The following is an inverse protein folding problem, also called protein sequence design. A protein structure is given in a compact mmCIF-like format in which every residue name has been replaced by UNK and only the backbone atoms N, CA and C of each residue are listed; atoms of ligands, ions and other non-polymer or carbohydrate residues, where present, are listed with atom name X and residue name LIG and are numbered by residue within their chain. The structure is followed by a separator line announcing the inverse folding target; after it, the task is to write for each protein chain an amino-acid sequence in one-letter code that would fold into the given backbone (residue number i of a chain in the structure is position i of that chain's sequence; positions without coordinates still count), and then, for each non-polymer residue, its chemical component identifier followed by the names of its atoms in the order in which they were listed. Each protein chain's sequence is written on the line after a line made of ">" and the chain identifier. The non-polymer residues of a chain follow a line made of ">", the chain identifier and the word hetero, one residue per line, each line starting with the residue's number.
data_IF_659321978144
#
_entry.id   IF_659321978144
#
_cell.length_a   1.000
_cell.length_b   1.000
_cell.length_c   1.000
_cell.angle_alpha   90.00
_cell.angle_beta   90.00
_cell.angle_gamma   90.00
#
_symmetry.space_group_name_H-M   'P 1'
#
loop_
_entity.id
_entity.type
_entity.pdbx_description
1 polymer ?
#
# COMPACT_ATOMS: atom_id res chain seq x y z
N UNK A 1 -19.82 17.05 -66.37
CA UNK A 1 -21.01 17.26 -65.13
C UNK A 1 -20.34 17.13 -64.01
N UNK A 2 -19.59 18.29 -63.25
CA UNK A 2 -19.33 18.23 -62.02
C UNK A 2 -20.50 18.20 -60.88
N UNK A 3 -21.24 17.24 -60.02
CA UNK A 3 -22.49 17.55 -58.71
C UNK A 3 -22.06 16.99 -57.84
N UNK A 4 -22.03 17.90 -56.87
CA UNK A 4 -22.31 16.96 -55.78
C UNK A 4 -20.91 17.04 -54.47
N UNK A 5 -20.92 19.00 -54.13
CA UNK A 5 -19.96 18.46 -53.10
C UNK A 5 -21.05 17.96 -51.54
N UNK A 6 -19.88 16.90 -50.71
CA UNK A 6 -20.05 16.16 -49.73
C UNK A 6 -19.11 17.27 -48.52
N UNK A 7 -19.80 17.87 -48.24
CA UNK A 7 -19.22 18.83 -46.95
C UNK A 7 -18.60 17.93 -46.02
N UNK A 8 -17.77 17.25 -46.06
CA UNK A 8 -16.66 16.25 -45.08
C UNK A 8 -16.40 17.31 -44.51
N UNK A 9 -17.02 17.50 -42.89
CA UNK A 9 -15.59 18.49 -42.06
C UNK A 9 -14.64 17.63 -41.75
N UNK A 10 -13.54 18.71 -42.00
CA UNK A 10 -12.17 18.23 -41.88
C UNK A 10 -11.87 17.71 -40.37
N UNK A 11 -12.04 18.33 -39.70
CA UNK A 11 -12.20 18.17 -38.00
C UNK A 11 -12.84 17.15 -37.42
N UNK A 12 -13.79 16.38 -37.91
CA UNK A 12 -14.67 14.90 -37.30
C UNK A 12 -12.90 14.03 -37.61
N UNK A 13 -11.79 14.47 -37.33
CA UNK A 13 -11.02 13.19 -36.86
C UNK A 13 -11.69 12.66 -35.66
N UNK A 14 -12.00 11.64 -35.12
CA UNK A 14 -12.14 11.21 -33.95
C UNK A 14 -11.06 10.55 -33.72
N UNK A 15 -10.66 11.60 -32.45
CA UNK A 15 -9.63 10.90 -32.28
C UNK A 15 -9.00 9.56 -31.95
N UNK A 16 -7.95 9.22 -31.91
CA UNK A 16 -7.96 7.82 -31.59
C UNK A 16 -8.10 7.58 -29.92
N UNK A 17 -8.65 6.92 -29.51
CA UNK A 17 -8.91 6.62 -28.12
C UNK A 17 -7.74 6.18 -27.38
N UNK A 18 -7.08 7.35 -27.13
CA UNK A 18 -5.98 6.84 -26.77
C UNK A 18 -5.82 6.40 -24.72
N UNK A 19 -5.19 4.94 -25.22
CA UNK A 19 -6.12 4.21 -24.22
C UNK A 19 -5.20 4.24 -22.63
N UNK A 20 -3.96 5.25 -23.00
CA UNK A 20 -2.88 5.35 -21.61
C UNK A 20 -3.55 6.88 -21.10
N UNK A 21 -4.41 7.93 -21.72
CA UNK A 21 -4.59 8.87 -20.71
C UNK A 21 -6.16 9.38 -20.96
N UNK A 22 -6.83 10.17 -20.16
CA UNK A 22 -6.69 10.06 -18.76
C UNK A 22 -7.38 8.69 -18.35
N UNK A 23 -6.24 8.54 -16.82
CA UNK A 23 -6.16 7.49 -16.17
C UNK A 23 -7.42 8.37 -14.90
N UNK A 24 -8.56 7.52 -14.40
CA UNK A 24 -9.69 8.15 -13.82
C UNK A 24 -9.23 7.03 -12.49
N UNK A 25 -8.70 6.04 -12.38
CA UNK A 25 -8.21 5.28 -11.38
C UNK A 25 -6.84 5.12 -10.40
N UNK A 26 -6.47 5.21 -9.30
CA UNK A 26 -5.13 5.24 -8.75
C UNK A 26 -4.89 3.55 -9.30
N UNK A 27 -3.82 3.77 -9.79
CA UNK A 27 -2.35 2.59 -9.45
C UNK A 27 -2.12 2.10 -8.63
N UNK A 28 -1.99 1.15 -8.12
CA UNK A 28 -1.45 0.74 -6.83
C UNK A 28 -0.75 -0.72 -6.41
N UNK A 29 0.43 -0.48 -5.54
CA UNK A 29 0.77 -2.03 -5.59
C UNK A 29 0.33 -2.80 -4.98
N UNK A 30 -0.26 -3.52 -5.02
CA UNK A 30 -0.66 -4.54 -4.29
C UNK A 30 -0.52 -5.82 -4.13
N UNK A 31 0.35 -5.89 -5.20
CA UNK A 31 1.29 -7.38 -5.61
C UNK A 31 1.91 -7.39 -4.42
N UNK A 32 2.05 -8.36 -3.83
CA UNK A 32 3.18 -8.48 -2.16
C UNK A 32 2.82 -9.73 -1.82
N UNK A 33 4.45 -10.32 -1.02
CA UNK A 33 4.50 -11.87 -0.12
C UNK A 33 4.25 -11.06 1.41
N UNK A 34 3.48 -11.34 1.47
CA UNK A 34 2.11 -10.64 2.77
C UNK A 34 3.51 -11.61 4.12
N UNK A 35 3.38 -12.98 3.91
CA UNK A 35 4.04 -13.82 4.75
C UNK A 35 5.86 -13.64 4.38
N UNK A 36 6.05 -12.88 3.37
CA UNK A 36 7.52 -12.76 3.52
C UNK A 36 7.84 -11.46 4.29
N UNK A 37 7.10 -10.56 4.08
CA UNK A 37 7.03 -9.66 5.19
C UNK A 37 6.84 -9.55 6.64
N UNK A 38 6.03 -10.31 6.82
CA UNK A 38 5.65 -10.29 7.91
C UNK A 38 7.03 -11.73 8.95
N UNK A 39 7.89 -12.90 7.81
CA UNK A 39 8.98 -13.10 8.19
C UNK A 39 10.43 -12.42 8.65
N UNK A 40 10.19 -11.57 7.62
CA UNK A 40 11.56 -10.63 7.94
C UNK A 40 11.13 -9.59 9.13
N UNK A 41 9.99 -9.29 9.27
CA UNK A 41 10.04 -8.56 10.11
C UNK A 41 9.89 -9.48 11.92
N UNK A 42 9.73 -11.03 11.87
CA UNK A 42 9.83 -11.62 12.93
C UNK A 42 11.65 -11.50 12.89
N UNK A 43 12.16 -11.80 12.20
CA UNK A 43 13.55 -11.98 11.46
C UNK A 43 14.37 -10.88 11.96
N UNK A 44 13.79 -9.77 12.00
CA UNK A 44 14.81 -8.73 12.73
C UNK A 44 14.44 -8.11 13.33
N UNK A 45 13.09 -8.31 13.85
CA UNK A 45 12.51 -7.92 15.66
C UNK A 45 13.55 -8.99 16.73
N UNK A 46 14.23 -10.13 16.61
CA UNK A 46 15.49 -10.43 17.23
C UNK A 46 16.77 -10.45 16.85
N UNK A 47 17.21 -9.09 16.05
CA UNK A 47 18.21 -8.49 16.29
C UNK A 47 19.12 -7.74 17.83
N UNK A 48 20.11 -8.20 17.92
CA UNK A 48 20.82 -7.67 19.10
C UNK A 48 20.94 -6.35 18.95
N UNK A 49 21.27 -5.58 18.13
CA UNK A 49 21.36 -4.40 17.37
C UNK A 49 20.09 -3.35 17.52
N UNK A 50 18.89 -3.83 17.53
CA UNK A 50 17.66 -3.48 17.49
C UNK A 50 17.18 -2.99 18.92
N UNK A 51 17.12 -1.57 18.70
CA UNK A 51 16.69 -0.75 20.12
C UNK A 51 15.51 -1.84 21.01
N UNK A 52 15.38 -2.18 22.17
CA UNK A 52 13.79 -2.73 22.91
C UNK A 52 12.86 -1.18 23.06
N UNK A 53 13.14 -0.02 22.79
CA UNK A 53 11.60 0.44 22.60
C UNK A 53 11.26 0.72 21.19
N UNK A 54 12.07 -0.31 19.96
CA UNK A 54 11.52 -0.49 18.68
C UNK A 54 11.15 -2.33 18.82
N UNK A 55 11.64 -2.97 19.42
CA UNK A 55 10.68 -4.27 19.82
C UNK A 55 9.34 -4.81 19.80
N UNK A 56 9.07 -5.44 18.99
CA UNK A 56 7.54 -5.98 18.87
C UNK A 56 7.35 -6.44 20.01
N UNK A 57 6.29 -6.99 20.75
CA UNK A 57 5.88 -8.24 21.73
C UNK A 57 5.56 -9.07 20.82
N UNK A 58 5.30 -10.32 21.47
CA UNK A 58 4.97 -11.06 20.96
C UNK A 58 2.99 -11.33 20.60
N UNK A 59 2.10 -10.30 21.22
CA UNK A 59 0.81 -9.80 20.98
C UNK A 59 0.36 -9.14 19.48
N UNK A 60 1.62 -8.31 19.60
CA UNK A 60 1.88 -7.28 18.21
C UNK A 60 2.33 -7.63 17.13
N UNK A 61 3.12 -8.90 17.32
CA UNK A 61 3.88 -9.50 15.75
C UNK A 61 2.73 -10.27 15.93
N UNK A 62 1.66 -11.12 16.39
CA UNK A 62 0.33 -12.01 15.85
C UNK A 62 -0.02 -10.80 15.45
N UNK A 63 -0.54 -9.86 15.61
CA UNK A 63 -1.02 -8.99 14.80
C UNK A 63 -1.05 -8.58 13.71
N UNK A 64 0.57 -8.72 13.10
CA UNK A 64 0.65 -8.14 11.58
C UNK A 64 -0.04 -9.21 10.46
N UNK A 65 0.33 -10.63 10.52
CA UNK A 65 -0.72 -11.20 9.12
C UNK A 65 -1.75 -10.60 9.44
N UNK A 66 -3.12 -10.27 10.64
CA UNK A 66 -4.39 -9.65 10.54
C UNK A 66 -4.11 -8.14 9.67
N UNK A 67 -3.20 -7.44 10.07
CA UNK A 67 -2.90 -6.32 9.63
C UNK A 67 -2.98 -6.03 8.56
N UNK A 68 -2.28 -6.95 7.35
CA UNK A 68 -1.72 -7.19 5.89
C UNK A 68 -2.72 -7.95 5.18
N UNK A 69 -3.74 -8.63 6.11
CA UNK A 69 -4.89 -10.00 4.90
C UNK A 69 -6.27 -9.65 5.12
N UNK A 70 -6.58 -8.33 6.38
CA UNK A 70 -7.72 -8.38 7.14
C UNK A 70 -8.29 -6.95 6.86
N UNK A 71 -8.57 -5.98 5.86
CA UNK A 71 -9.45 -5.16 6.41
C UNK A 71 -10.68 -5.31 6.40
N UNK A 72 -11.72 -5.34 8.19
CA UNK A 72 -12.96 -5.18 8.18
C UNK A 72 -12.98 -4.79 9.25
N UNK A 73 -14.39 -4.86 9.94
CA UNK A 73 -14.74 -4.82 11.35
C UNK A 73 -14.18 -5.55 12.50
N UNK A 74 -13.48 -4.80 13.64
CA UNK A 74 -12.92 -5.66 14.46
C UNK A 74 -11.77 -5.53 14.44
N UNK A 75 -10.47 -5.06 13.52
CA UNK A 75 -9.41 -4.38 14.02
C UNK A 75 -9.06 -3.14 14.74
N UNK A 76 -8.31 -3.99 15.58
CA UNK A 76 -7.62 -3.29 17.13
C UNK A 76 -6.75 -1.81 16.18
N UNK A 77 -7.50 -0.67 15.69
CA UNK A 77 -6.51 0.44 15.38
C UNK A 77 -5.58 1.18 16.01
N UNK A 78 -5.50 0.90 17.61
CA UNK A 78 -4.52 1.48 18.30
C UNK A 78 -4.03 0.54 18.37
N UNK A 79 -3.90 -0.77 18.66
CA UNK A 79 -2.85 -1.90 18.08
C UNK A 79 -1.94 -1.37 17.11
N UNK A 80 -2.71 -1.70 16.01
CA UNK A 80 -2.32 -1.54 14.63
C UNK A 80 -1.63 0.25 14.20
N UNK A 81 -1.81 1.26 14.60
CA UNK A 81 -1.05 2.23 14.92
C UNK A 81 0.69 2.06 15.33
N UNK A 82 0.00 1.34 16.92
CA UNK A 82 0.87 1.49 17.54
C UNK A 82 2.75 0.49 17.04
N UNK A 83 2.03 -0.56 16.23
CA UNK A 83 2.98 -1.35 15.43
C UNK A 83 3.66 -0.54 14.66
N UNK A 84 2.60 -0.37 13.72
CA UNK A 84 3.46 0.55 12.62
C UNK A 84 4.20 1.69 12.73
N UNK A 85 3.90 2.54 14.04
CA UNK A 85 4.95 3.39 14.37
C UNK A 85 6.29 2.80 15.04
N UNK A 86 6.32 1.87 15.49
CA UNK A 86 7.93 1.04 15.94
C UNK A 86 8.24 0.83 14.71
N UNK A 87 7.37 0.11 13.66
CA UNK A 87 7.77 -0.49 12.48
C UNK A 87 9.20 1.04 12.02
N UNK A 88 8.45 1.34 11.77
CA UNK A 88 9.06 3.00 11.35
C UNK A 88 9.80 3.48 11.92
N UNK A 89 9.62 3.26 13.44
CA UNK A 89 11.15 3.80 13.99
C UNK A 89 12.34 3.21 13.91
N UNK A 90 12.32 1.72 13.52
CA UNK A 90 13.49 1.37 13.55
C UNK A 90 14.50 1.96 12.18
N UNK A 91 15.70 1.54 13.14
CA UNK A 91 17.21 2.03 12.00
C UNK A 91 17.36 1.74 10.61
N UNK A 92 17.45 2.42 9.75
CA UNK A 92 17.27 2.22 8.21
C UNK A 92 18.05 1.47 7.55
N UNK A 93 18.64 0.51 8.34
CA UNK A 93 18.92 -0.76 7.94
C UNK A 93 17.96 -1.80 8.14
N UNK A 94 16.99 -1.73 9.05
CA UNK A 94 16.36 -2.98 9.23
C UNK A 94 15.04 -1.75 9.02
N UNK A 95 14.53 -0.90 8.68
CA UNK A 95 13.11 -0.11 8.37
C UNK A 95 12.07 -0.83 7.09
N UNK A 96 13.18 -1.46 5.94
CA UNK A 96 12.12 -2.14 4.96
C UNK A 96 11.15 -3.07 5.03
N UNK A 97 10.61 -3.53 5.84
CA UNK A 97 9.88 -4.72 6.02
C UNK A 97 8.87 -3.99 6.84
N UNK A 98 9.25 -3.15 7.51
CA UNK A 98 8.24 -1.89 8.34
C UNK A 98 7.69 -0.93 7.20
N UNK A 99 8.26 -0.83 6.14
CA UNK A 99 8.16 0.11 4.96
C UNK A 99 7.05 -1.09 3.98
N UNK A 100 7.01 -2.16 4.03
CA UNK A 100 6.34 -2.68 3.44
C UNK A 100 5.01 -3.32 4.02
N UNK A 101 5.08 -3.84 5.02
CA UNK A 101 3.96 -3.80 6.02
C UNK A 101 3.46 -2.65 6.11
N UNK A 102 3.64 -1.57 6.08
CA UNK A 102 2.97 0.21 5.67
C UNK A 102 2.00 0.28 4.87
N UNK A 103 2.90 -0.46 3.32
CA UNK A 103 2.68 -0.46 2.06
C UNK A 103 1.15 -1.35 1.70
N UNK A 104 1.29 -2.38 2.25
CA UNK A 104 0.37 -3.24 2.41
C UNK A 104 -0.89 -3.09 3.20
N UNK A 105 -0.96 -2.35 4.41
CA UNK A 105 -1.99 -1.50 5.17
C UNK A 105 -2.63 -0.51 4.90
N UNK A 106 -1.98 -0.02 4.02
CA UNK A 106 -2.55 1.47 3.59
C UNK A 106 -3.39 1.34 2.61
N UNK A 107 -3.57 -0.10 1.53
CA UNK A 107 -4.17 -0.18 0.68
C UNK A 107 -5.59 -0.66 1.01
N UNK A 108 -5.89 -0.62 2.65
CA UNK A 108 -7.22 -0.88 3.23
C UNK A 108 -7.40 0.38 3.69
N UNK A 109 -9.20 0.34 3.55
CA UNK A 109 -9.47 1.63 4.03
C UNK A 109 -9.32 1.97 5.63
N UNK A 110 -9.52 1.34 6.55
CA UNK A 110 -9.10 1.49 7.69
C UNK A 110 -7.83 1.08 8.26
N UNK A 111 -6.72 1.39 6.96
CA UNK A 111 -5.29 1.12 7.35
C UNK A 111 -5.00 2.33 7.09
N UNK A 112 -6.34 2.98 6.10
CA UNK A 112 -5.40 4.00 4.99
C UNK A 112 -5.76 5.34 6.63
N UNK A 113 -6.91 5.26 6.83
CA UNK A 113 -7.20 6.38 8.15
C UNK A 113 -6.48 6.40 9.42
N UNK A 114 -5.65 5.26 9.22
CA UNK A 114 -4.53 5.49 10.62
C UNK A 114 -3.77 6.01 10.21
N UNK A 115 -3.30 5.98 9.09
CA UNK A 115 -1.71 7.21 8.82
C UNK A 115 -2.11 8.63 8.43
N UNK A 116 -3.13 8.68 8.07
CA UNK A 116 -3.58 10.38 8.51
C UNK A 116 -3.73 11.25 8.86
N UNK A 117 -3.79 10.44 10.46
CA UNK A 117 -3.58 11.14 11.95
C UNK A 117 -2.31 11.20 12.31
#
# INVERSE_FOLDING_TARGET
>A
AYTGAGNVDPFTSSAPVVTFFPQQSYVTFAAGNSAGAVKKVTEFNQKDDLPETGRLNPAELAAIPNMVTKAGAGVDVSLHTRVVKKLLAWPECYIFPGVDVLRLVVLTEEGARMVAT
#
